data_IF_292360560578
#
_entry.id   IF_292360560578
#
_cell.length_a   1.000
_cell.length_b   1.000
_cell.length_c   1.000
_cell.angle_alpha   90.00
_cell.angle_beta   90.00
_cell.angle_gamma   90.00
#
_symmetry.space_group_name_H-M   'P 1'
#
loop_
_entity.id
_entity.type
_entity.pdbx_description
1 polymer ?
#
# COMPACT_ATOMS: atom_id res chain seq x y z
N UNK A 1 -10.26 22.21 3.06
CA UNK A 1 -8.84 22.45 1.50
C UNK A 1 -9.78 21.35 0.73
N UNK A 2 -9.79 22.10 -0.67
CA UNK A 2 -10.74 21.15 -1.73
C UNK A 2 -9.15 20.65 -2.40
N UNK A 3 -8.92 19.38 -2.31
CA UNK A 3 -7.62 18.77 -3.01
C UNK A 3 -9.27 18.02 -4.84
N UNK A 4 -8.42 19.18 -5.45
CA UNK A 4 -9.40 18.13 -7.09
C UNK A 4 -8.61 17.23 -7.04
N UNK A 5 -9.08 16.21 -7.10
CA UNK A 5 -8.67 14.77 -7.42
C UNK A 5 -9.05 14.91 -9.13
N UNK A 6 -8.00 15.15 -9.88
CA UNK A 6 -7.94 15.09 -11.26
C UNK A 6 -7.92 13.53 -11.43
N UNK A 7 -8.93 13.00 -12.37
CA UNK A 7 -8.52 11.52 -12.71
C UNK A 7 -7.52 11.49 -14.12
N UNK A 8 -6.24 10.82 -13.94
CA UNK A 8 -5.44 10.89 -14.95
C UNK A 8 -6.07 9.73 -16.25
N UNK A 9 -6.08 10.29 -17.14
CA UNK A 9 -6.45 9.03 -18.69
C UNK A 9 -5.04 8.50 -18.90
N UNK A 10 -4.62 7.65 -18.02
CA UNK A 10 -3.64 6.49 -17.74
C UNK A 10 -3.66 5.18 -17.44
N UNK A 11 -3.66 4.82 -18.38
CA UNK A 11 -4.02 2.68 -17.80
C UNK A 11 -2.91 2.71 -16.32
N UNK A 12 -4.67 2.45 -15.34
CA UNK A 12 -4.18 1.78 -13.84
C UNK A 12 -3.50 2.81 -12.88
N UNK A 13 -3.17 3.79 -13.46
CA UNK A 13 -2.89 5.04 -12.21
C UNK A 13 -3.48 6.26 -11.88
N UNK A 14 -3.59 6.25 -10.45
CA UNK A 14 -3.79 7.35 -9.88
C UNK A 14 -3.01 7.95 -9.43
N UNK A 15 -2.79 9.36 -9.75
CA UNK A 15 -1.92 10.67 -9.65
C UNK A 15 -2.98 11.45 -8.31
N UNK A 16 -2.14 12.01 -7.11
CA UNK A 16 -3.11 12.81 -6.26
C UNK A 16 -1.51 14.34 -6.16
N UNK A 17 -2.23 15.18 -6.70
CA UNK A 17 -1.51 16.37 -6.99
C UNK A 17 -2.01 17.30 -5.47
N UNK A 18 -1.30 17.79 -4.48
CA UNK A 18 -2.12 18.89 -3.92
C UNK A 18 -0.62 20.11 -3.24
N UNK A 19 -1.42 20.69 -2.57
CA UNK A 19 -0.04 22.11 -1.81
C UNK A 19 -0.22 21.80 -0.48
N UNK A 20 0.79 20.82 0.49
CA UNK A 20 1.04 21.25 1.93
C UNK A 20 1.84 22.09 2.27
N UNK A 21 1.50 23.17 3.34
CA UNK A 21 1.90 23.96 4.02
C UNK A 21 2.29 23.62 5.33
N UNK A 22 3.50 23.13 5.52
CA UNK A 22 4.03 22.72 6.94
C UNK A 22 5.01 24.33 7.75
N UNK A 23 4.23 24.91 8.63
CA UNK A 23 4.85 25.97 9.31
C UNK A 23 6.26 25.40 9.93
N UNK A 24 7.31 26.19 10.65
CA UNK A 24 8.05 26.03 11.49
C UNK A 24 7.50 25.33 13.00
N UNK A 25 8.13 24.27 12.65
CA UNK A 25 7.86 23.68 14.54
C UNK A 25 5.95 22.81 14.00
N UNK A 26 5.62 22.78 13.28
CA UNK A 26 4.32 22.44 12.98
C UNK A 26 4.43 21.07 11.92
N UNK A 27 3.71 19.98 12.87
CA UNK A 27 3.02 18.39 12.11
C UNK A 27 1.80 18.71 10.96
N UNK A 28 1.83 18.47 10.20
CA UNK A 28 0.66 17.92 9.73
C UNK A 28 0.00 16.13 9.00
N UNK A 29 -0.81 15.45 9.32
CA UNK A 29 -1.31 14.64 8.62
C UNK A 29 -1.96 14.74 7.68
N UNK A 30 -1.66 13.91 6.40
CA UNK A 30 -2.79 13.92 5.31
C UNK A 30 -3.42 12.49 5.19
N UNK A 31 -4.52 11.87 4.29
CA UNK A 31 -5.24 11.03 4.21
C UNK A 31 -5.43 10.65 2.96
N UNK A 32 -5.09 10.27 2.31
CA UNK A 32 -5.97 9.86 0.68
C UNK A 32 -6.80 8.37 0.76
N UNK A 33 -7.73 8.17 0.29
CA UNK A 33 -8.34 6.90 -0.34
C UNK A 33 -8.65 7.16 -1.14
N UNK A 34 -9.02 5.90 -1.93
CA UNK A 34 -9.36 5.64 -3.48
C UNK A 34 -9.20 3.74 -3.28
N UNK A 35 -10.04 3.82 -4.85
CA UNK A 35 -9.83 2.41 -5.65
C UNK A 35 -9.12 2.48 -6.40
N UNK A 36 -8.66 1.27 -6.22
CA UNK A 36 -7.29 0.58 -7.79
C UNK A 36 -8.52 -0.38 -8.34
N UNK A 37 -8.51 0.01 -9.91
CA UNK A 37 -8.84 -1.37 -10.70
C UNK A 37 -8.22 -2.06 -10.71
N UNK A 38 -8.02 -3.58 -10.94
CA UNK A 38 -7.41 -4.66 -11.55
C UNK A 38 -6.04 -4.62 -11.20
N UNK A 39 -5.92 -4.44 -9.74
CA UNK A 39 -4.88 -4.84 -8.48
C UNK A 39 -4.50 -6.20 -8.12
N UNK A 40 -5.18 -7.45 -8.90
CA UNK A 40 -5.03 -8.64 -8.59
C UNK A 40 -5.26 -9.58 -9.57
N UNK A 41 -3.41 -10.13 -9.89
CA UNK A 41 -3.29 -11.23 -11.26
C UNK A 41 -3.59 -12.66 -10.55
N UNK A 42 -4.04 -13.14 -11.89
CA UNK A 42 -4.86 -14.77 -11.10
C UNK A 42 -3.98 -15.52 -11.82
N UNK A 43 -3.31 -16.02 -11.11
CA UNK A 43 -2.43 -17.51 -11.00
C UNK A 43 -3.01 -18.80 -11.19
N UNK A 44 -3.76 -19.38 -12.06
CA UNK A 44 -4.72 -20.68 -11.48
C UNK A 44 -5.98 -20.58 -10.47
N UNK A 45 -5.36 -21.10 -9.70
CA UNK A 45 -6.47 -21.44 -8.22
C UNK A 45 -5.62 -20.07 -7.53
N UNK A 46 -4.35 -19.40 -7.65
CA UNK A 46 -4.16 -18.29 -6.78
C UNK A 46 -4.21 -16.98 -7.48
N UNK A 47 -4.34 -16.29 -6.07
CA UNK A 47 -4.47 -14.66 -6.67
C UNK A 47 -3.01 -14.29 -6.18
N UNK A 48 -2.41 -13.33 -6.57
CA UNK A 48 -1.20 -12.48 -6.55
C UNK A 48 -1.88 -10.66 -6.62
N UNK A 49 -1.54 -10.56 -5.50
CA UNK A 49 -1.06 -8.78 -5.30
C UNK A 49 0.34 -8.60 -5.23
N UNK A 50 0.56 -6.83 -5.82
CA UNK A 50 1.73 -6.74 -4.99
C UNK A 50 1.47 -4.92 -5.45
N UNK A 51 2.51 -4.88 -4.22
CA UNK A 51 2.11 -3.04 -3.52
C UNK A 51 3.89 -3.07 -4.15
N UNK A 52 3.95 -1.63 -4.94
CA UNK A 52 5.52 -1.13 -4.84
C UNK A 52 5.26 -0.23 -3.69
N UNK A 53 6.42 0.17 -3.27
CA UNK A 53 6.43 1.19 -2.23
C UNK A 53 7.99 1.70 -2.34
N UNK A 54 7.57 3.04 -3.22
CA UNK A 54 8.75 3.73 -3.68
C UNK A 54 9.40 4.87 -2.68
N UNK A 55 11.17 4.51 -2.60
CA UNK A 55 11.62 5.44 -1.63
C UNK A 55 11.64 6.51 -2.36
N UNK A 56 11.51 7.69 -1.32
CA UNK A 56 11.87 9.04 -2.34
C UNK A 56 13.13 10.07 -1.93
N UNK A 57 13.63 10.22 -3.15
CA UNK A 57 15.02 10.54 -2.57
C UNK A 57 15.01 12.35 -1.85
N UNK A 58 16.14 11.78 -0.89
CA UNK A 58 16.52 13.05 0.03
C UNK A 58 15.46 12.86 1.05
N UNK A 59 14.63 12.04 1.65
CA UNK A 59 13.95 11.69 2.84
C UNK A 59 14.96 11.03 3.50
N UNK A 60 14.64 10.98 4.65
CA UNK A 60 15.46 10.02 5.76
C UNK A 60 15.08 8.63 5.62
N UNK A 61 15.36 7.88 6.41
CA UNK A 61 14.92 6.45 6.59
C UNK A 61 13.39 6.60 7.87
N UNK A 62 12.40 6.52 6.44
CA UNK A 62 10.85 6.61 6.65
C UNK A 62 10.78 4.96 6.92
N UNK A 63 10.08 5.20 8.17
CA UNK A 63 9.16 3.64 8.74
C UNK A 63 7.91 3.64 8.14
N UNK A 64 7.80 2.49 7.49
CA UNK A 64 6.14 2.67 7.11
C UNK A 64 5.41 1.07 7.19
N UNK A 65 4.15 1.52 7.94
CA UNK A 65 2.76 0.77 7.96
C UNK A 65 2.64 0.32 6.93
N UNK A 66 2.34 -0.99 6.82
CA UNK A 66 1.35 -1.29 5.34
C UNK A 66 0.13 -2.35 6.17
N UNK A 67 -0.85 -2.33 6.20
CA UNK A 67 -1.80 -3.45 6.55
C UNK A 67 -2.35 -3.60 5.22
N UNK A 68 -2.60 -4.87 4.54
CA UNK A 68 -2.98 -5.74 3.80
C UNK A 68 -4.66 -6.84 4.04
N UNK A 69 -5.61 -6.10 3.95
CA UNK A 69 -7.15 -6.89 4.53
C UNK A 69 -7.46 -7.97 2.85
N UNK A 70 -6.98 -9.35 3.71
CA UNK A 70 -7.59 -10.30 2.31
C UNK A 70 -9.22 -10.18 1.91
N UNK A 71 -9.82 -11.00 1.18
CA UNK A 71 -10.87 -10.96 1.06
C UNK A 71 -11.49 -12.43 2.37
N UNK A 72 -13.09 -12.20 2.54
CA UNK A 72 -13.08 -13.78 3.55
C UNK A 72 -13.27 -14.41 2.88
N UNK A 73 -12.40 -15.69 3.32
CA UNK A 73 -12.13 -17.15 3.51
C UNK A 73 -10.87 -16.91 2.90
N UNK A 74 -10.43 -16.31 2.24
CA UNK A 74 -8.71 -16.14 1.62
C UNK A 74 -7.66 -16.97 2.61
N UNK A 75 -6.98 -17.64 2.00
CA UNK A 75 -5.69 -17.84 3.00
C UNK A 75 -4.74 -17.93 2.41
N UNK A 76 -3.92 -17.17 3.24
CA UNK A 76 -2.28 -16.49 2.55
C UNK A 76 -1.26 -17.73 2.34
N UNK A 77 -0.83 -17.69 1.08
CA UNK A 77 -0.20 -19.07 0.93
C UNK A 77 1.63 -18.83 0.74
N UNK A 78 1.85 -17.20 0.45
CA UNK A 78 3.32 -16.73 0.66
C UNK A 78 2.90 -15.24 0.74
N UNK A 79 3.41 -14.86 1.43
CA UNK A 79 3.96 -13.34 1.12
C UNK A 79 5.30 -12.40 1.35
N UNK A 80 5.88 -11.57 0.59
CA UNK A 80 7.45 -11.14 0.63
C UNK A 80 6.99 -9.70 0.71
N UNK A 81 7.74 -9.22 1.60
CA UNK A 81 8.69 -9.50 2.82
C UNK A 81 7.80 -10.54 3.91
N UNK A 82 8.45 -11.05 4.44
CA UNK A 82 7.57 -11.45 5.94
C UNK A 82 6.95 -10.52 6.47
N UNK A 83 5.54 -10.63 6.88
CA UNK A 83 4.58 -9.90 7.39
C UNK A 83 5.16 -10.10 8.72
N UNK A 84 4.74 -8.65 9.32
CA UNK A 84 5.30 -8.72 11.01
C UNK A 84 4.55 -9.62 11.82
N UNK A 85 3.01 -8.82 11.46
CA UNK A 85 2.17 -9.98 12.39
C UNK A 85 1.21 -10.76 11.24
N UNK A 86 -0.05 -11.75 11.56
CA UNK A 86 -1.28 -12.23 10.72
C UNK A 86 -2.23 -12.29 11.72
N UNK A 87 -3.19 -11.82 11.22
CA UNK A 87 -4.09 -12.03 12.56
C UNK A 87 -5.14 -12.60 11.48
N UNK A 88 -6.43 -13.49 11.92
CA UNK A 88 -6.97 -14.04 11.81
C UNK A 88 -8.47 -13.68 12.36
N UNK A 89 -8.96 -12.89 11.85
CA UNK A 89 -9.89 -11.64 12.29
C UNK A 89 -11.48 -12.07 11.57
N UNK A 90 -11.76 -13.10 10.89
CA UNK A 90 -12.12 -12.96 9.78
C UNK A 90 -11.57 -13.32 8.69
N UNK A 91 -11.58 -12.22 7.83
CA UNK A 91 -10.58 -11.43 6.80
C UNK A 91 -9.12 -11.71 7.14
N UNK A 92 -8.56 -12.66 6.71
CA UNK A 92 -6.70 -12.82 7.14
C UNK A 92 -6.27 -11.25 7.04
N UNK A 93 -5.74 -10.59 7.89
CA UNK A 93 -5.20 -9.42 8.18
C UNK A 93 -3.24 -9.63 8.09
N UNK A 94 -2.68 -8.72 7.07
CA UNK A 94 -1.61 -8.54 7.11
C UNK A 94 -0.98 -7.53 7.83
N UNK A 95 -0.14 -7.30 8.73
CA UNK A 95 1.15 -6.38 8.80
C UNK A 95 2.32 -6.06 8.33
N UNK A 96 2.62 -5.01 7.69
CA UNK A 96 4.42 -4.85 7.47
C UNK A 96 4.93 -3.88 8.39
N UNK A 97 5.50 -4.04 9.01
CA UNK A 97 6.56 -3.07 8.97
C UNK A 97 7.95 -2.90 8.35
N UNK A 98 8.20 -1.61 7.50
CA UNK A 98 8.82 -1.71 6.88
C UNK A 98 9.96 -0.44 6.83
N UNK A 99 11.45 -0.18 6.69
CA UNK A 99 12.34 0.43 6.87
C UNK A 99 12.65 0.88 5.39
N UNK A 100 11.84 2.19 4.74
CA UNK A 100 12.09 2.43 3.66
C UNK A 100 13.94 3.20 3.36
N UNK A 101 14.54 1.88 3.22
CA UNK A 101 16.00 2.64 2.73
C UNK A 101 16.26 2.61 1.18
N UNK A 102 15.40 1.93 0.36
CA UNK A 102 15.26 1.49 -0.89
C UNK A 102 13.61 1.37 -1.46
N UNK A 103 13.66 1.25 -3.18
CA UNK A 103 12.16 0.70 -3.09
C UNK A 103 11.95 -0.36 -2.46
N UNK A 104 10.52 -0.59 -2.47
CA UNK A 104 10.43 -2.06 -1.83
C UNK A 104 8.87 -2.80 -2.54
N UNK A 105 9.27 -3.90 -2.71
CA UNK A 105 7.87 -4.95 -3.19
C UNK A 105 7.51 -5.71 -2.29
N UNK A 106 6.00 -5.50 -1.70
CA UNK A 106 5.13 -6.64 -0.92
C UNK A 106 4.42 -7.25 -2.29
N UNK A 107 4.57 -8.41 -2.02
CA UNK A 107 4.19 -9.68 -3.19
C UNK A 107 3.15 -10.22 -2.14
N UNK A 108 2.15 -10.63 -1.82
CA UNK A 108 0.84 -11.46 -1.18
C UNK A 108 0.33 -12.97 -2.40
N UNK A 109 0.51 -14.03 -2.11
CA UNK A 109 0.13 -15.28 -2.86
C UNK A 109 -1.05 -15.65 -1.97
N UNK A 110 -2.06 -15.56 -1.94
CA UNK A 110 -3.64 -16.31 -1.39
C UNK A 110 -4.47 -17.28 -2.23
N UNK A 111 -5.22 -18.02 -1.60
CA UNK A 111 -5.96 -18.76 -2.29
C UNK A 111 -7.11 -18.07 -2.33
#
# INVERSE_FOLDING_TARGET
>A
MNTEVTVVEGDAHTRFVGRVNVGYNESRRVRFEYTVADAIDRLGSYHRYQLLIEKQPGSQFDGVTVTITLPPGAQVVSATPEPTSEYQLGPSVLEFNLALTRDIWITVIYE
#
